data_IF_291229126067
#
_entry.id   IF_291229126067
#
_cell.length_a   1.000
_cell.length_b   1.000
_cell.length_c   1.000
_cell.angle_alpha   90.00
_cell.angle_beta   90.00
_cell.angle_gamma   90.00
#
_symmetry.space_group_name_H-M   'P 1'
#
loop_
_entity.id
_entity.type
_entity.pdbx_description
1 polymer ?
#
# COMPACT_ATOMS: atom_id res chain seq x y z
N UNK A 1 -8.89 -16.14 -4.01
CA UNK A 1 -8.11 -15.75 -5.56
C UNK A 1 -6.85 -16.07 -4.69
N UNK A 2 -6.28 -17.64 -5.78
CA UNK A 2 -4.67 -18.32 -5.57
C UNK A 2 -3.79 -16.70 -6.08
N UNK A 3 -2.80 -16.37 -5.41
CA UNK A 3 -1.98 -15.52 -5.70
C UNK A 3 -0.27 -15.70 -6.28
N UNK A 4 0.17 -15.64 -7.42
CA UNK A 4 0.85 -16.05 -8.02
C UNK A 4 1.93 -15.21 -7.16
N UNK A 5 2.78 -16.43 -6.42
CA UNK A 5 4.02 -15.78 -5.50
C UNK A 5 5.22 -15.47 -6.88
N UNK A 6 5.95 -14.38 -6.11
CA UNK A 6 6.76 -14.15 -7.14
C UNK A 6 8.35 -15.06 -7.01
N UNK A 7 8.61 -15.91 -5.71
CA UNK A 7 9.64 -16.27 -4.88
C UNK A 7 9.43 -17.89 -4.85
N UNK A 8 10.04 -18.61 -5.78
CA UNK A 8 9.68 -20.03 -5.57
C UNK A 8 10.08 -21.00 -4.51
N UNK A 9 10.06 -20.52 -3.33
CA UNK A 9 10.78 -21.05 -2.20
C UNK A 9 9.54 -21.66 -1.21
N UNK A 10 9.39 -22.97 -0.64
CA UNK A 10 8.65 -23.38 -0.19
C UNK A 10 8.24 -22.79 0.60
N UNK A 11 6.63 -22.83 1.55
CA UNK A 11 6.29 -22.03 2.32
C UNK A 11 7.42 -22.02 3.97
N UNK A 12 7.40 -20.91 4.71
CA UNK A 12 8.25 -20.59 5.59
C UNK A 12 7.32 -20.62 6.66
N UNK A 13 7.88 -21.53 7.57
CA UNK A 13 6.78 -22.04 8.85
C UNK A 13 7.29 -20.55 9.92
N UNK A 14 6.26 -19.75 10.29
CA UNK A 14 6.43 -19.03 11.32
C UNK A 14 4.84 -19.15 11.94
N UNK A 15 5.11 -18.28 13.31
CA UNK A 15 3.84 -17.72 14.17
C UNK A 15 3.82 -16.40 13.90
N UNK A 16 3.10 -15.81 13.23
CA UNK A 16 2.59 -14.40 13.53
C UNK A 16 1.47 -14.55 13.80
N UNK A 17 0.72 -13.13 15.20
CA UNK A 17 -0.14 -12.82 15.43
C UNK A 17 -0.23 -11.46 15.60
N UNK A 18 -1.39 -10.81 14.61
CA UNK A 18 -1.74 -9.33 14.50
C UNK A 18 -1.72 -8.78 16.65
N UNK A 19 -1.04 -8.19 17.04
CA UNK A 19 -1.10 -7.93 18.35
C UNK A 19 -0.49 -6.40 18.63
N UNK A 20 -0.43 -5.72 19.76
CA UNK A 20 0.03 -4.63 20.11
C UNK A 20 1.79 -4.83 20.42
N UNK A 21 1.91 -6.09 20.78
CA UNK A 21 3.33 -6.03 20.88
C UNK A 21 4.30 -6.26 19.59
N UNK A 22 3.62 -7.44 18.57
CA UNK A 22 4.30 -8.26 17.89
C UNK A 22 3.53 -7.14 16.31
N UNK A 23 3.30 -6.30 16.57
CA UNK A 23 2.82 -5.73 15.29
C UNK A 23 2.47 -3.68 15.60
N UNK A 24 3.70 -3.47 15.27
CA UNK A 24 4.05 -1.68 15.18
C UNK A 24 3.52 -0.85 13.60
N UNK A 25 2.94 -0.13 13.88
CA UNK A 25 2.59 1.07 12.61
C UNK A 25 3.14 2.32 13.26
N UNK A 26 3.86 2.75 12.65
CA UNK A 26 4.61 4.36 12.57
C UNK A 26 4.45 5.17 11.91
N UNK A 27 3.84 6.10 11.49
CA UNK A 27 3.68 7.22 10.35
C UNK A 27 4.77 7.82 10.03
N UNK A 28 4.80 8.16 9.07
CA UNK A 28 5.82 8.81 8.59
C UNK A 28 5.13 10.14 7.82
N UNK A 29 5.26 11.46 8.28
CA UNK A 29 4.22 12.62 7.60
C UNK A 29 4.71 12.68 5.84
N UNK A 30 3.95 13.51 5.87
CA UNK A 30 3.71 13.87 3.91
C UNK A 30 5.39 15.16 4.18
N UNK A 31 5.78 15.82 5.04
CA UNK A 31 6.57 16.40 4.87
C UNK A 31 6.79 17.11 6.60
N UNK A 32 7.56 17.77 6.99
CA UNK A 32 8.32 17.95 8.03
C UNK A 32 7.01 19.01 8.56
N UNK A 33 6.67 19.48 9.84
CA UNK A 33 6.04 20.38 10.04
C UNK A 33 6.59 21.82 10.66
N UNK A 34 5.91 22.88 9.90
CA UNK A 34 6.31 24.14 10.11
C UNK A 34 6.69 24.54 11.54
N UNK A 35 6.99 24.39 12.49
CA UNK A 35 7.05 24.46 13.83
C UNK A 35 6.57 25.80 14.07
N UNK A 36 5.63 26.62 13.64
CA UNK A 36 4.47 27.53 13.72
C UNK A 36 3.24 27.61 12.98
N UNK A 37 2.29 28.28 13.43
CA UNK A 37 0.83 28.02 12.77
C UNK A 37 -0.01 27.66 13.98
N UNK A 38 -1.75 27.73 13.72
CA UNK A 38 -2.75 27.49 14.26
C UNK A 38 -3.26 26.06 14.75
N UNK A 39 -2.76 25.09 13.85
CA UNK A 39 -2.89 23.70 14.33
C UNK A 39 -1.41 23.35 15.04
N UNK A 40 -2.10 22.77 16.46
CA UNK A 40 -1.20 21.63 17.33
C UNK A 40 -1.61 21.00 16.66
N UNK A 41 -0.29 20.25 16.68
CA UNK A 41 -0.01 18.71 15.68
C UNK A 41 0.45 17.95 16.85
N UNK A 42 -0.01 16.97 17.37
CA UNK A 42 0.27 15.69 18.11
C UNK A 42 0.67 14.45 17.50
N UNK A 43 1.87 14.03 17.84
CA UNK A 43 2.02 12.48 17.93
C UNK A 43 1.76 12.05 18.81
N UNK A 44 0.61 10.48 18.60
CA UNK A 44 -0.09 10.16 19.32
C UNK A 44 0.44 9.00 19.19
N UNK A 45 0.85 7.66 20.32
CA UNK A 45 0.93 6.33 19.97
C UNK A 45 -0.31 5.96 20.85
N UNK A 46 -0.98 5.22 19.62
CA UNK A 46 -2.66 4.39 20.39
C UNK A 46 -2.19 2.89 20.55
N UNK A 47 -2.83 2.28 21.55
CA UNK A 47 -2.88 0.87 21.37
C UNK A 47 -4.39 -0.11 21.51
N UNK A 48 -4.45 -0.79 20.79
CA UNK A 48 -6.02 -1.34 20.83
C UNK A 48 -6.92 -0.69 20.89
N UNK A 49 -6.80 0.67 19.97
CA UNK A 49 -7.86 1.08 19.32
C UNK A 49 -7.87 1.49 18.25
N UNK A 50 -9.06 2.13 17.69
CA UNK A 50 -8.87 2.34 16.29
C UNK A 50 -8.74 3.97 16.10
N UNK A 51 -8.05 4.93 14.62
CA UNK A 51 -8.15 5.73 14.92
C UNK A 51 -9.32 6.76 15.06
N UNK A 52 -10.72 6.06 14.52
CA UNK A 52 -11.69 6.64 15.17
C UNK A 52 -12.14 6.59 16.68
N UNK A 53 -11.88 5.86 17.32
CA UNK A 53 -11.87 5.63 18.66
C UNK A 53 -11.38 6.56 19.75
N UNK A 54 -9.61 6.96 19.28
CA UNK A 54 -9.09 7.82 19.51
C UNK A 54 -9.52 8.43 19.62
N UNK A 55 -9.83 9.07 18.35
CA UNK A 55 -10.42 10.23 17.87
C UNK A 55 -11.81 11.23 18.93
N UNK A 56 -12.70 9.82 18.97
CA UNK A 56 -13.97 10.20 19.73
C UNK A 56 -13.12 10.38 20.88
N UNK A 57 -12.45 9.78 21.57
CA UNK A 57 -11.69 9.80 23.10
C UNK A 57 -11.71 11.78 23.33
N UNK A 58 -11.03 11.77 22.68
CA UNK A 58 -10.34 13.20 22.35
C UNK A 58 -11.03 13.96 22.10
N UNK A 59 -11.96 13.75 21.67
CA UNK A 59 -12.93 14.82 21.18
C UNK A 59 -14.13 15.49 22.55
N UNK A 60 -14.48 14.02 23.19
CA UNK A 60 -15.10 13.84 24.48
C UNK A 60 -14.45 14.89 25.16
N UNK A 61 -13.36 14.36 25.43
CA UNK A 61 -12.80 15.00 26.10
C UNK A 61 -12.26 16.65 26.89
N UNK A 62 -12.05 16.93 25.44
CA UNK A 62 -11.98 18.05 24.83
C UNK A 62 -13.31 19.39 24.25
N UNK A 63 -14.39 18.26 24.39
CA UNK A 63 -16.15 18.91 24.32
C UNK A 63 -15.77 19.59 23.13
N UNK A 64 -15.11 18.94 21.68
CA UNK A 64 -15.62 19.33 20.63
C UNK A 64 -15.32 18.33 19.40
N UNK A 65 -16.53 18.77 18.47
CA UNK A 65 -16.83 17.65 17.01
C UNK A 65 -15.63 17.03 16.61
N UNK A 66 -15.64 15.80 16.32
CA UNK A 66 -14.62 14.71 16.30
C UNK A 66 -13.96 15.45 14.64
N UNK A 67 -14.92 15.95 14.18
CA UNK A 67 -13.85 16.43 12.36
C UNK A 67 -13.40 17.88 12.96
N UNK A 68 -12.92 18.45 14.12
CA UNK A 68 -11.76 19.55 14.21
C UNK A 68 -10.57 18.75 14.37
N UNK A 69 -10.83 17.52 14.99
CA UNK A 69 -9.60 16.60 15.01
C UNK A 69 -9.05 15.96 13.67
N UNK A 70 -7.85 16.56 13.12
CA UNK A 70 -7.52 16.15 11.56
C UNK A 70 -6.41 14.67 11.51
N UNK A 71 -6.21 14.07 10.43
CA UNK A 71 -5.69 12.63 10.48
C UNK A 71 -5.38 12.29 9.33
N UNK A 72 -4.08 11.95 8.90
CA UNK A 72 -3.95 11.55 7.54
C UNK A 72 -4.58 10.40 6.87
N UNK A 73 -4.78 9.24 7.88
CA UNK A 73 -5.44 8.36 7.24
C UNK A 73 -5.77 7.05 8.60
N UNK A 74 -6.64 6.54 8.37
CA UNK A 74 -6.89 5.17 9.43
C UNK A 74 -5.78 4.51 9.56
N UNK A 75 -5.57 3.93 10.81
CA UNK A 75 -4.12 2.54 11.45
C UNK A 75 -4.93 1.57 11.86
N UNK A 76 -4.61 0.59 12.13
CA UNK A 76 -5.33 -0.79 12.78
C UNK A 76 -5.42 -0.61 14.04
N UNK A 77 -7.04 -1.45 14.44
CA UNK A 77 -7.07 -1.66 15.41
C UNK A 77 -6.24 -2.24 17.02
N UNK A 78 -5.98 -3.61 16.09
CA UNK A 78 -5.06 -4.41 16.50
C UNK A 78 -3.69 -4.55 16.57
N UNK A 79 -3.38 -3.21 16.96
CA UNK A 79 -1.80 -3.08 16.63
C UNK A 79 -1.54 -1.53 17.82
N UNK A 80 -0.21 -1.44 17.73
CA UNK A 80 0.73 -0.38 18.53
C UNK A 80 0.80 0.73 17.08
N UNK A 81 -0.02 1.97 17.47
CA UNK A 81 0.14 2.81 16.57
C UNK A 81 0.66 4.31 16.86
N UNK A 82 1.77 4.53 16.20
CA UNK A 82 2.00 5.72 16.04
C UNK A 82 1.55 6.39 14.84
N UNK A 83 0.61 7.99 15.10
CA UNK A 83 0.28 8.50 13.94
C UNK A 83 0.33 10.03 14.38
N UNK A 84 0.24 11.17 13.39
CA UNK A 84 -0.05 12.41 13.94
C UNK A 84 -1.43 12.72 13.74
N UNK A 85 -1.82 13.64 14.72
CA UNK A 85 -2.93 14.41 14.60
C UNK A 85 -3.33 15.88 14.79
N UNK A 86 -4.31 16.42 14.11
CA UNK A 86 -3.72 17.49 14.59
C UNK A 86 -5.08 18.62 14.68
N UNK A 87 -5.21 19.62 15.91
CA UNK A 87 -6.55 20.41 16.32
C UNK A 87 -5.88 21.59 16.87
N UNK A 88 -7.26 22.46 16.80
CA UNK A 88 -6.26 24.06 17.22
C UNK A 88 -5.60 24.36 17.80
N UNK A 89 -4.26 25.09 18.45
CA UNK A 89 -3.79 25.09 19.79
C UNK A 89 -4.52 25.83 20.57
N UNK A 90 -5.48 26.14 20.75
CA UNK A 90 -5.79 26.49 21.92
C UNK A 90 -6.47 25.59 23.12
N UNK A 91 -6.11 24.11 22.36
CA UNK A 91 -6.65 23.21 23.26
C UNK A 91 -5.30 22.17 23.87
N UNK A 92 -4.02 23.14 23.31
CA UNK A 92 -2.74 22.62 24.29
C UNK A 92 -2.94 22.40 25.67
N UNK A 93 -3.05 23.13 26.25
CA UNK A 93 -3.03 23.15 27.47
C UNK A 93 -3.86 22.14 28.32
N UNK A 94 -5.00 21.86 27.74
CA UNK A 94 -6.02 20.85 28.05
C UNK A 94 -5.31 19.15 27.71
N UNK A 95 -4.98 19.66 26.59
CA UNK A 95 -4.03 18.08 25.70
C UNK A 95 -3.15 17.78 26.84
N UNK A 96 -2.08 18.57 27.44
CA UNK A 96 -1.30 18.63 28.61
C UNK A 96 -1.57 17.63 29.35
N UNK A 97 -3.12 18.04 30.03
CA UNK A 97 -3.63 17.09 31.25
C UNK A 97 -4.48 16.31 30.40
N UNK A 98 -4.26 15.70 29.40
CA UNK A 98 -5.20 14.04 28.83
C UNK A 98 -4.41 12.98 28.99
N UNK A 99 -5.38 12.42 29.72
CA UNK A 99 -4.51 10.85 30.04
C UNK A 99 -5.63 10.16 29.94
N UNK A 100 -5.66 8.43 29.77
CA UNK A 100 -5.93 7.11 28.76
C UNK A 100 -4.87 6.15 28.65
N UNK A 101 -5.72 5.46 29.54
CA UNK A 101 -4.82 3.91 29.56
C UNK A 101 -4.23 3.72 28.16
N UNK A 102 -5.05 3.92 27.20
CA UNK A 102 -4.32 3.72 25.71
C UNK A 102 -3.95 4.37 24.83
N UNK A 103 -3.93 5.76 25.07
CA UNK A 103 -3.17 6.78 24.24
C UNK A 103 -2.46 7.48 24.89
N UNK A 104 -1.10 7.80 24.65
CA UNK A 104 -0.08 8.39 24.77
C UNK A 104 0.11 9.26 23.99
N UNK A 105 0.32 10.45 24.08
CA UNK A 105 1.14 12.02 23.29
C UNK A 105 2.71 12.21 23.35
N UNK A 106 3.69 11.58 22.41
CA UNK A 106 4.64 11.09 22.37
C UNK A 106 5.59 12.79 22.15
N UNK A 107 4.76 13.46 21.35
CA UNK A 107 4.93 14.74 21.03
C UNK A 107 4.49 15.65 20.39
N UNK A 108 4.98 17.22 20.47
CA UNK A 108 4.18 17.95 19.81
C UNK A 108 5.09 18.73 18.78
N UNK A 109 4.20 19.23 17.86
CA UNK A 109 4.73 20.35 16.57
C UNK A 109 3.71 21.27 16.63
N UNK A 110 3.72 22.53 15.69
CA UNK A 110 2.74 23.14 14.99
C UNK A 110 2.68 23.28 13.78
N UNK A 111 1.81 23.32 13.38
CA UNK A 111 1.63 23.86 11.83
C UNK A 111 0.54 24.66 11.15
N UNK A 112 0.78 25.24 9.99
CA UNK A 112 -0.03 26.61 9.12
C UNK A 112 -1.66 25.37 9.12
N UNK A 113 -1.38 23.83 8.34
CA UNK A 113 -2.31 23.41 7.96
C UNK A 113 -2.90 22.00 8.93
N UNK A 114 -4.07 22.21 8.90
CA UNK A 114 -5.05 20.96 9.44
C UNK A 114 -4.19 19.45 8.83
N UNK A 115 -4.55 18.27 9.45
CA UNK A 115 -3.71 17.47 8.68
C UNK A 115 -4.95 16.95 8.04
N UNK A 116 -5.14 16.64 6.90
CA UNK A 116 -5.98 15.75 6.11
C UNK A 116 -5.63 14.35 5.52
N UNK A 117 -6.71 13.59 5.14
CA UNK A 117 -6.67 12.02 4.26
C UNK A 117 -5.71 12.12 3.38
N UNK A 118 -4.52 11.46 3.36
CA UNK A 118 -3.54 10.96 2.31
C UNK A 118 -2.53 12.50 2.41
N UNK A 119 -2.19 13.05 4.07
CA UNK A 119 -1.12 13.98 4.26
C UNK A 119 -0.02 12.76 5.18
N UNK A 120 0.01 11.82 4.60
CA UNK A 120 1.27 10.73 4.66
C UNK A 120 2.44 10.36 3.71
N UNK A 121 3.55 10.34 4.10
CA UNK A 121 3.98 9.71 2.80
C UNK A 121 4.30 8.30 2.86
N UNK A 122 3.85 7.78 3.88
CA UNK A 122 3.71 5.97 4.54
C UNK A 122 3.85 5.62 6.00
N UNK A 123 4.10 4.33 6.36
CA UNK A 123 4.10 4.11 7.41
C UNK A 123 5.61 3.12 7.60
N UNK A 124 6.12 3.11 8.57
CA UNK A 124 7.12 2.15 8.98
C UNK A 124 6.45 1.10 9.76
N UNK A 125 6.74 -0.20 8.83
CA UNK A 125 6.25 -1.22 10.03
C UNK A 125 7.47 -2.20 11.08
N UNK A 126 7.30 -2.32 12.03
CA UNK A 126 7.51 -3.69 12.94
C UNK A 126 7.02 -4.55 12.92
N UNK A 127 7.30 -6.32 12.82
CA UNK A 127 6.68 -6.89 12.60
C UNK A 127 7.59 -7.90 13.66
N UNK A 128 7.15 -8.54 14.13
CA UNK A 128 7.57 -9.81 15.20
C UNK A 128 7.17 -10.86 14.63
N UNK A 129 7.79 -12.10 13.88
CA UNK A 129 7.71 -13.34 13.97
C UNK A 129 8.23 -14.09 15.40
N UNK A 130 7.76 -15.02 15.48
CA UNK A 130 7.51 -15.83 16.36
C UNK A 130 7.79 -17.57 15.86
N UNK A 131 8.52 -18.65 16.74
CA UNK A 131 8.19 -19.63 16.31
C UNK A 131 9.21 -19.85 15.06
N UNK A 132 10.34 -19.44 14.49
CA UNK A 132 10.89 -19.64 13.53
C UNK A 132 12.60 -20.56 13.57
N UNK A 133 11.88 -21.35 13.24
CA UNK A 133 13.38 -22.38 13.47
C UNK A 133 14.75 -22.10 12.43
N UNK A 134 16.15 -22.23 12.63
CA UNK A 134 16.76 -21.59 12.05
C UNK A 134 16.72 -21.95 10.46
N UNK A 135 16.79 -22.93 9.87
CA UNK A 135 16.12 -23.30 8.24
C UNK A 135 15.13 -22.26 8.17
N UNK A 136 14.01 -22.07 8.73
CA UNK A 136 12.68 -20.94 8.09
C UNK A 136 13.45 -19.55 8.60
N UNK A 137 14.52 -19.12 9.13
CA UNK A 137 15.02 -17.77 9.61
C UNK A 137 15.95 -17.44 8.20
N UNK A 138 16.86 -18.77 7.66
CA UNK A 138 17.81 -18.35 6.73
C UNK A 138 16.46 -18.33 5.35
N UNK A 139 15.71 -19.02 5.38
CA UNK A 139 14.94 -18.40 3.54
C UNK A 139 13.99 -16.92 4.24
N UNK A 140 13.62 -16.50 5.03
CA UNK A 140 13.36 -15.36 5.84
C UNK A 140 14.29 -14.19 5.33
N UNK A 141 15.91 -14.72 5.34
CA UNK A 141 16.80 -13.66 5.36
C UNK A 141 16.81 -13.56 4.06
N UNK A 142 17.00 -14.78 3.25
CA UNK A 142 17.24 -14.97 1.66
C UNK A 142 15.69 -13.66 0.57
N UNK A 143 14.82 -14.31 1.28
CA UNK A 143 13.60 -13.25 1.01
C UNK A 143 13.51 -11.71 1.34
N UNK A 144 13.71 -11.76 2.43
CA UNK A 144 14.28 -10.15 2.30
C UNK A 144 15.11 -9.68 1.49
N UNK A 145 16.43 -10.10 2.04
CA UNK A 145 17.68 -9.85 0.68
C UNK A 145 16.89 -9.52 -0.95
N UNK A 146 16.03 -10.33 -1.89
CA UNK A 146 15.53 -10.62 -2.47
C UNK A 146 14.35 -9.28 -2.29
N UNK A 147 13.64 -8.76 -1.58
CA UNK A 147 12.32 -7.61 -1.58
C UNK A 147 13.45 -6.44 -1.43
N UNK A 148 14.55 -6.45 -0.66
CA UNK A 148 15.54 -5.59 -0.43
C UNK A 148 15.67 -4.96 -1.37
N UNK A 149 16.62 -5.57 -2.60
CA UNK A 149 16.62 -5.49 -3.71
C UNK A 149 16.01 -5.37 -5.05
N UNK A 150 14.81 -5.72 -5.12
CA UNK A 150 13.88 -6.04 -6.56
C UNK A 150 12.53 -5.82 -5.72
N UNK A 151 12.65 -5.48 -4.87
CA UNK A 151 11.13 -4.86 -3.98
C UNK A 151 9.97 -6.46 -4.12
N UNK A 152 8.80 -6.24 -4.10
CA UNK A 152 7.76 -7.05 -4.16
C UNK A 152 6.41 -6.91 -4.62
N UNK A 153 5.26 -8.02 -5.53
CA UNK A 153 4.59 -7.38 -6.15
C UNK A 153 3.28 -6.75 -5.09
N UNK A 154 2.87 -5.50 -5.44
CA UNK A 154 2.34 -4.40 -4.52
C UNK A 154 0.66 -4.95 -5.27
N UNK A 155 0.34 -6.38 -4.20
CA UNK A 155 -0.68 -6.80 -4.50
C UNK A 155 -2.05 -6.23 -3.28
N UNK A 156 -3.31 -5.88 -3.92
CA UNK A 156 -4.14 -5.16 -2.64
C UNK A 156 -4.68 -6.26 -1.97
N UNK A 157 -4.57 -6.24 -0.55
CA UNK A 157 -5.23 -7.10 0.36
C UNK A 157 -6.57 -7.63 0.51
N UNK A 158 -6.46 -8.68 1.11
CA UNK A 158 -8.06 -9.38 1.15
C UNK A 158 -8.80 -8.49 1.80
N UNK A 159 -8.26 -7.66 2.85
CA UNK A 159 -9.50 -6.40 3.46
C UNK A 159 -9.90 -5.77 2.62
N UNK A 160 -9.06 -5.45 1.43
CA UNK A 160 -10.18 -4.18 -0.24
C UNK A 160 -11.11 -4.77 -0.27
N UNK A 161 -11.33 -6.12 0.05
CA UNK A 161 -12.44 -7.09 -0.65
C UNK A 161 -13.54 -6.97 -0.01
N UNK A 162 -13.92 -6.37 1.15
CA UNK A 162 -15.16 -6.97 2.13
C UNK A 162 -14.48 -8.10 3.12
N UNK A 163 -15.39 -8.38 4.13
CA UNK A 163 -15.09 -9.40 5.08
C UNK A 163 -15.44 -10.56 4.12
N UNK A 164 -16.41 -11.02 3.57
CA UNK A 164 -16.88 -11.92 2.74
C UNK A 164 -16.01 -12.22 1.68
N UNK A 165 -15.28 -10.97 1.09
CA UNK A 165 -14.43 -10.85 -0.39
C UNK A 165 -15.29 -11.04 -1.68
N UNK A 166 -16.57 -10.44 -1.11
CA UNK A 166 -17.36 -10.43 -2.45
C UNK A 166 -17.68 -9.03 -2.87
N UNK A 167 -17.19 -8.09 -2.18
CA UNK A 167 -17.23 -6.61 -2.98
C UNK A 167 -16.55 -6.06 -4.73
N UNK A 168 -15.47 -6.75 -4.88
CA UNK A 168 -15.51 -7.23 -5.99
C UNK A 168 -16.08 -7.54 -6.99
N UNK A 169 -17.18 -8.61 -6.59
CA UNK A 169 -18.49 -9.09 -7.36
C UNK A 169 -19.41 -7.75 -7.77
N UNK A 170 -19.84 -7.40 -6.86
CA UNK A 170 -20.92 -6.28 -6.58
C UNK A 170 -20.26 -5.47 -7.08
N UNK A 171 -19.14 -4.74 -7.06
CA UNK A 171 -18.09 -3.78 -8.15
C UNK A 171 -18.42 -4.50 -9.94
N UNK A 172 -18.39 -5.11 -9.80
CA UNK A 172 -18.02 -6.16 -11.28
C UNK A 172 -20.01 -5.48 -12.13
N UNK A 173 -20.31 -5.98 -11.13
CA UNK A 173 -22.12 -6.07 -11.66
C UNK A 173 -22.68 -4.37 -11.67
N UNK A 174 -21.97 -3.79 -10.64
CA UNK A 174 -21.77 -2.16 -10.88
C UNK A 174 -21.77 -1.25 -12.08
N UNK A 175 -20.56 -2.05 -12.08
CA UNK A 175 -19.83 -1.41 -13.42
C UNK A 175 -20.37 -1.56 -14.89
N UNK A 176 -20.68 -3.12 -14.90
CA UNK A 176 -21.50 -3.59 -15.75
C UNK A 176 -23.12 -3.40 -16.94
N UNK A 177 -23.96 -2.40 -14.99
CA UNK A 177 -25.53 -1.72 -15.01
C UNK A 177 -26.11 -2.71 -14.84
N UNK A 178 -25.92 -3.92 -14.41
CA UNK A 178 -26.58 -5.15 -14.14
C UNK A 178 -27.09 -4.76 -12.53
N UNK A 179 -26.38 -4.16 -11.58
CA UNK A 179 -26.90 -3.51 -10.41
C UNK A 179 -26.97 -2.43 -10.17
N UNK A 180 -27.70 -1.42 -9.45
CA UNK A 180 -27.79 0.19 -9.10
C UNK A 180 -27.20 -0.01 -7.47
N UNK A 181 -26.36 0.79 -7.56
CA UNK A 181 -25.91 1.43 -6.23
C UNK A 181 -26.42 2.66 -5.99
N UNK A 182 -27.41 3.06 -4.80
CA UNK A 182 -27.77 4.63 -4.50
C UNK A 182 -27.03 5.46 -4.09
N UNK A 183 -26.10 4.81 -3.21
CA UNK A 183 -25.22 5.52 -2.08
C UNK A 183 -23.72 5.71 -2.82
N UNK A 184 -23.51 7.10 -3.02
CA UNK A 184 -21.95 7.31 -4.00
C UNK A 184 -20.86 6.87 -3.14
N UNK A 185 -20.93 6.48 -1.99
CA UNK A 185 -19.80 6.25 -1.34
C UNK A 185 -19.36 4.70 -1.07
N UNK A 186 -20.61 4.54 -1.12
CA UNK A 186 -20.60 2.56 -1.33
C UNK A 186 -20.36 2.14 -3.13
N UNK A 187 -21.12 2.77 -3.86
CA UNK A 187 -20.62 2.70 -5.12
C UNK A 187 -19.44 2.65 -5.10
N UNK A 188 -18.52 3.88 -4.91
CA UNK A 188 -17.00 4.34 -5.30
C UNK A 188 -16.41 3.18 -4.61
N UNK A 189 -16.95 2.54 -3.13
CA UNK A 189 -15.95 1.77 -2.84
C UNK A 189 -16.17 0.09 -3.64
N UNK A 190 -17.31 -0.29 -3.87
CA UNK A 190 -17.16 -1.16 -4.94
C UNK A 190 -16.71 -1.13 -5.98
N UNK A 191 -16.83 -0.43 -7.06
CA UNK A 191 -16.29 -0.28 -7.89
C UNK A 191 -14.87 -0.34 -8.05
N UNK A 192 -14.16 0.74 -6.76
CA UNK A 192 -13.06 0.18 -6.41
C UNK A 192 -11.87 -0.99 -5.92
N UNK A 193 -13.36 -1.89 -5.53
CA UNK A 193 -12.68 -2.81 -5.12
C UNK A 193 -12.95 -3.93 -6.49
N UNK A 194 -13.38 -3.70 -7.15
CA UNK A 194 -13.49 -4.27 -8.73
C UNK A 194 -12.45 -4.00 -9.36
N UNK A 195 -11.77 -2.42 -9.45
CA UNK A 195 -10.43 -2.28 -10.07
C UNK A 195 -9.20 -3.09 -9.37
N UNK A 196 -9.00 -2.84 -8.04
CA UNK A 196 -8.16 -3.98 -7.40
C UNK A 196 -8.54 -4.82 -7.73
N UNK A 197 -9.66 -5.58 -7.91
CA UNK A 197 -9.44 -7.43 -7.87
C UNK A 197 -8.63 -7.81 -9.61
N UNK A 198 -9.46 -6.54 -10.54
CA UNK A 198 -8.81 -6.63 -12.01
C UNK A 198 -7.12 -6.34 -11.77
N UNK A 199 -6.57 -5.44 -11.30
CA UNK A 199 -5.22 -4.85 -10.64
C UNK A 199 -4.88 -6.47 -10.47
N UNK A 200 -5.14 -7.00 -9.45
CA UNK A 200 -4.42 -8.25 -8.78
C UNK A 200 -4.28 -9.42 -9.76
N UNK A 201 -5.25 -9.72 -10.60
CA UNK A 201 -5.18 -10.81 -12.29
C UNK A 201 -4.54 -9.80 -12.99
N UNK A 202 -3.91 -8.77 -13.34
CA UNK A 202 -3.06 -8.27 -13.96
C UNK A 202 -2.06 -8.58 -13.82
N UNK A 203 -1.25 -8.51 -12.28
CA UNK A 203 -0.34 -8.85 -11.53
C UNK A 203 0.37 -10.19 -11.62
N UNK A 204 -0.46 -10.72 -11.19
CA UNK A 204 -0.50 -12.35 -11.02
C UNK A 204 0.20 -12.66 -12.61
N UNK A 205 -0.61 -12.55 -13.65
CA UNK A 205 -0.64 -13.03 -14.97
C UNK A 205 1.06 -12.67 -15.14
N UNK A 206 1.57 -10.87 -14.99
CA UNK A 206 2.65 -10.66 -15.20
C UNK A 206 3.79 -11.05 -14.78
N UNK A 207 3.64 -11.80 -13.22
CA UNK A 207 4.46 -12.24 -12.71
C UNK A 207 4.41 -14.31 -13.25
N UNK A 208 3.25 -14.37 -13.73
CA UNK A 208 3.05 -15.76 -14.35
C UNK A 208 3.98 -15.86 -15.38
N UNK A 209 4.13 -14.58 -16.53
CA UNK A 209 4.98 -14.15 -17.45
C UNK A 209 6.53 -14.13 -17.17
N UNK A 210 6.41 -13.73 -16.28
CA UNK A 210 8.26 -13.03 -15.99
C UNK A 210 8.71 -14.92 -15.06
N UNK A 211 8.28 -15.40 -14.26
CA UNK A 211 8.36 -16.76 -14.19
C UNK A 211 8.66 -17.45 -15.96
N UNK A 212 7.61 -17.62 -16.62
CA UNK A 212 7.94 -18.61 -18.07
C UNK A 212 9.32 -17.66 -18.72
N UNK A 213 9.41 -16.64 -19.02
CA UNK A 213 10.38 -16.03 -19.56
C UNK A 213 11.79 -16.67 -18.57
N UNK A 214 12.05 -17.12 -17.50
CA UNK A 214 12.95 -16.90 -17.12
C UNK A 214 13.50 -18.41 -17.15
N UNK A 215 12.27 -19.03 -17.07
CA UNK A 215 12.40 -20.70 -17.05
C UNK A 215 12.98 -21.30 -18.75
N UNK A 216 12.00 -20.90 -19.43
CA UNK A 216 12.28 -21.39 -20.40
C UNK A 216 13.20 -20.86 -21.94
N UNK A 217 13.73 -21.32 -23.24
CA UNK A 217 13.98 -20.79 -24.18
C UNK A 217 13.08 -19.43 -24.92
N UNK A 218 13.83 -18.87 -25.73
CA UNK A 218 12.99 -17.73 -26.41
C UNK A 218 12.18 -18.46 -27.93
N UNK A 219 12.46 -19.58 -28.22
CA UNK A 219 11.72 -20.34 -28.98
C UNK A 219 10.40 -21.04 -28.68
N UNK A 220 10.80 -21.44 -27.43
CA UNK A 220 9.58 -22.70 -26.31
C UNK A 220 8.62 -21.69 -25.87
N UNK A 221 8.95 -20.58 -25.53
CA UNK A 221 8.19 -18.74 -25.34
C UNK A 221 7.31 -18.23 -26.62
N UNK A 222 7.42 -18.04 -27.39
CA UNK A 222 7.13 -17.78 -28.48
C UNK A 222 5.75 -18.26 -28.74
N UNK A 223 5.50 -19.85 -28.98
CA UNK A 223 3.40 -19.99 -29.22
C UNK A 223 2.99 -20.24 -27.70
N UNK A 224 3.74 -19.73 -26.80
CA UNK A 224 3.06 -19.94 -25.34
C UNK A 224 2.27 -18.42 -24.98
N UNK A 225 3.47 -17.42 -25.29
CA UNK A 225 3.36 -16.16 -24.63
C UNK A 225 2.24 -15.68 -25.88
N UNK A 226 3.27 -15.68 -27.28
CA UNK A 226 2.43 -14.86 -28.45
C UNK A 226 2.92 -13.60 -28.56
N UNK A 227 3.98 -13.71 -28.02
CA UNK A 227 5.14 -12.44 -28.18
C UNK A 227 5.96 -12.21 -29.12
N UNK A 228 6.14 -11.31 -29.66
CA UNK A 228 7.36 -11.38 -30.82
C UNK A 228 8.71 -11.93 -30.34
N UNK A 229 9.59 -12.26 -31.11
CA UNK A 229 11.17 -12.97 -30.39
C UNK A 229 11.93 -11.98 -30.43
N UNK A 230 12.05 -11.31 -30.88
CA UNK A 230 12.86 -9.48 -30.14
C UNK A 230 12.14 -8.94 -29.09
N UNK A 231 10.68 -9.31 -28.61
CA UNK A 231 10.22 -8.55 -27.41
C UNK A 231 10.69 -9.37 -26.13
N UNK A 232 10.68 -11.12 -26.37
CA UNK A 232 11.20 -11.96 -25.71
C UNK A 232 12.73 -11.93 -25.18
N UNK A 233 13.73 -11.85 -26.25
CA UNK A 233 15.17 -11.51 -26.11
C UNK A 233 15.27 -10.47 -24.75
N UNK A 234 14.50 -9.15 -25.60
CA UNK A 234 14.25 -8.21 -24.40
C UNK A 234 14.19 -8.45 -23.02
N UNK A 235 12.96 -9.30 -22.68
CA UNK A 235 12.23 -9.56 -21.44
C UNK A 235 13.29 -10.51 -20.71
N UNK A 236 14.03 -11.25 -21.40
CA UNK A 236 15.11 -12.40 -20.74
C UNK A 236 16.31 -11.62 -20.52
N UNK A 237 16.85 -10.14 -21.27
CA UNK A 237 18.15 -9.69 -20.96
C UNK A 237 18.17 -9.13 -19.93
N UNK A 238 16.92 -8.60 -19.50
CA UNK A 238 16.48 -7.61 -18.38
C UNK A 238 17.42 -8.62 -17.08
N UNK A 239 17.81 -7.64 -16.27
CA UNK A 239 18.22 -8.12 -14.35
C UNK A 239 17.38 -8.18 -13.53
N UNK A 240 16.21 -7.43 -13.85
CA UNK A 240 15.24 -7.83 -12.89
C UNK A 240 14.35 -8.68 -12.79
N UNK A 241 13.84 -8.70 -12.13
CA UNK A 241 12.43 -10.31 -11.70
C UNK A 241 11.58 -9.88 -12.42
N UNK A 242 11.04 -8.80 -12.27
CA UNK A 242 9.85 -8.05 -12.47
C UNK A 242 10.23 -7.51 -14.58
N UNK A 243 9.81 -8.45 -15.44
CA UNK A 243 10.37 -8.14 -17.08
C UNK A 243 9.16 -7.04 -17.47
N UNK A 244 9.87 -5.49 -17.89
CA UNK A 244 8.58 -5.04 -18.66
C UNK A 244 8.90 -5.10 -20.28
N UNK A 245 7.52 -4.42 -20.39
CA UNK A 245 7.20 -4.66 -21.70
C UNK A 245 6.91 -3.83 -22.68
N UNK A 246 7.53 -3.16 -23.95
CA UNK A 246 7.51 -2.59 -24.80
C UNK A 246 5.52 -1.97 -24.60
N UNK A 247 5.31 -1.21 -24.34
CA UNK A 247 3.71 -0.89 -24.33
C UNK A 247 3.40 -0.57 -22.98
N UNK A 248 4.28 -0.76 -21.97
CA UNK A 248 3.64 -0.80 -20.37
C UNK A 248 3.88 0.96 -20.13
N UNK A 249 2.42 0.87 -19.44
CA UNK A 249 1.86 2.52 -19.17
C UNK A 249 3.24 2.42 -17.70
N UNK A 250 4.18 3.75 -17.87
CA UNK A 250 4.89 3.52 -16.61
C UNK A 250 4.39 5.38 -15.77
N UNK A 251 4.83 5.68 -14.66
CA UNK A 251 4.75 6.29 -14.05
C UNK A 251 5.77 6.65 -13.36
N UNK A 252 6.04 8.09 -12.48
CA UNK A 252 6.97 8.44 -12.29
C UNK A 252 6.87 8.46 -10.50
N UNK A 253 7.55 7.56 -10.18
CA UNK A 253 7.19 7.19 -8.52
C UNK A 253 7.83 8.35 -7.22
N UNK A 254 7.15 8.69 -6.35
CA UNK A 254 5.38 8.18 -6.27
C UNK A 254 4.38 8.87 -6.81
N UNK A 255 4.69 10.00 -7.53
CA UNK A 255 4.00 10.65 -8.44
C UNK A 255 4.09 10.61 -9.41
N UNK A 256 3.19 11.36 -10.63
CA UNK A 256 3.75 11.55 -11.77
C UNK A 256 3.22 11.38 -13.08
N UNK A 257 3.72 11.95 -14.66
CA UNK A 257 3.23 11.73 -15.33
C UNK A 257 3.14 10.36 -16.19
N UNK A 258 2.00 9.70 -17.07
CA UNK A 258 1.97 8.88 -17.22
C UNK A 258 2.77 8.87 -18.78
N UNK A 259 3.39 7.47 -18.90
CA UNK A 259 4.41 7.58 -20.22
C UNK A 259 4.26 6.10 -20.79
N UNK A 260 4.78 5.76 -21.94
CA UNK A 260 4.63 4.60 -22.44
C UNK A 260 5.98 3.85 -22.66
N UNK A 261 6.28 2.97 -22.04
CA UNK A 261 7.78 2.43 -22.24
C UNK A 261 7.93 1.72 -23.42
N UNK A 262 9.19 2.22 -24.40
CA UNK A 262 9.55 2.03 -25.45
C UNK A 262 10.72 1.55 -25.16
N UNK A 263 11.22 0.47 -24.21
CA UNK A 263 11.65 -0.38 -24.82
C UNK A 263 13.40 0.38 -24.26
N UNK A 264 13.69 1.49 -24.18
CA UNK A 264 14.99 2.20 -24.08
C UNK A 264 15.90 1.65 -22.48
N UNK A 265 17.19 1.73 -23.04
CA UNK A 265 18.02 1.00 -21.38
C UNK A 265 18.00 1.97 -20.59
N UNK A 266 17.46 3.41 -20.64
CA UNK A 266 17.80 4.55 -19.70
C UNK A 266 16.27 4.31 -18.64
N UNK A 267 14.97 3.99 -19.14
CA UNK A 267 13.99 3.77 -18.58
C UNK A 267 13.97 2.43 -18.13
N UNK A 268 15.28 1.25 -18.27
CA UNK A 268 15.40 0.51 -17.81
C UNK A 268 16.38 0.76 -16.42
N UNK A 269 17.45 1.56 -16.65
CA UNK A 269 18.00 2.29 -15.26
C UNK A 269 16.89 2.55 -14.43
N UNK A 270 15.95 3.51 -14.63
CA UNK A 270 14.98 4.26 -13.99
C UNK A 270 13.76 3.66 -12.72
N UNK A 271 13.71 2.35 -13.82
CA UNK A 271 13.00 1.52 -13.24
C UNK A 271 13.75 0.45 -11.67
N UNK A 272 15.09 0.14 -12.39
CA UNK A 272 15.62 -0.34 -11.33
C UNK A 272 16.42 0.56 -10.10
N UNK A 273 16.84 1.99 -10.40
CA UNK A 273 16.76 2.71 -9.13
C UNK A 273 15.27 3.14 -8.85
N UNK A 274 14.27 2.59 -8.84
CA UNK A 274 12.87 3.06 -8.22
C UNK A 274 12.36 4.50 -8.56
N UNK A 275 12.82 4.64 -10.05
CA UNK A 275 11.89 6.39 -9.83
C UNK A 275 11.44 6.39 -10.42
N UNK A 276 11.00 5.46 -11.52
CA UNK A 276 9.56 5.03 -12.21
C UNK A 276 9.12 3.16 -11.51
N UNK A 277 7.91 3.44 -12.18
CA UNK A 277 6.80 2.04 -11.94
C UNK A 277 5.81 1.69 -12.99
N UNK A 278 5.48 0.52 -13.39
CA UNK A 278 4.78 -0.09 -14.45
C UNK A 278 3.10 0.02 -13.25
N UNK A 279 2.63 1.06 -14.22
CA UNK A 279 0.84 1.83 -13.61
C UNK A 279 -0.03 0.24 -13.45
N UNK A 280 0.48 -0.74 -14.07
CA UNK A 280 -0.67 -1.98 -14.30
C UNK A 280 -1.43 -1.83 -14.85
N UNK A 281 -2.78 -2.65 -14.51
CA UNK A 281 -4.16 -2.46 -15.39
C UNK A 281 -4.52 -0.95 -15.43
N UNK A 282 -4.34 -0.52 -16.67
CA UNK A 282 -5.20 0.76 -17.03
C UNK A 282 -5.81 0.43 -18.26
N UNK A 283 -7.50 0.62 -17.64
CA UNK A 283 -8.06 -0.04 -18.75
C UNK A 283 -9.73 0.99 -19.05
N UNK A 284 -9.82 1.53 -20.09
CA UNK A 284 -11.54 2.57 -19.82
C UNK A 284 -10.74 3.98 -21.00
N UNK A 285 -12.38 4.24 -21.28
CA UNK A 285 -12.23 5.85 -22.02
C UNK A 285 -11.05 6.93 -21.27
N UNK A 286 -10.79 6.85 -19.88
CA UNK A 286 -10.76 8.08 -19.20
C UNK A 286 -8.94 7.91 -19.24
N UNK A 287 -8.17 6.61 -19.66
CA UNK A 287 -6.79 6.44 -19.28
C UNK A 287 -6.49 7.75 -20.53
N UNK A 288 -5.67 8.34 -19.75
CA UNK A 288 -4.97 9.73 -20.60
C UNK A 288 -3.27 9.40 -20.75
N UNK A 289 -2.69 8.47 -21.53
CA UNK A 289 -1.10 8.57 -21.74
C UNK A 289 -0.70 9.97 -21.97
#
# INVERSE_FOLDING_TARGET
MDRFYSLAHASIDFHFRQTPRDFVVEEIPLYEFSGEGEHLVLFIRKKSLSTLEMVSAIARYLGIQQKEIGYAGLKDKHAMTKQYISLHKKHEEAMDKFEHESIKILSKAYHNNKIRIGHLQGNRFYIKLKKVNPTSAQKIDQALKNISEYGMPNYFGYQRFGNDGDNHILGEQIAKGEKKERNPKIKKLLISAYQSHLFNLWLSRRLEINSLVSSFEVKELEPILNFPNDEIKKMKAQKHPFKLISGDIMEHYPYGRLFDFDGSEHDFERFNTRDISVTGLLCGKKVKT
#
